data_IF_429131985112
#
_entry.id   IF_429131985112
#
_cell.length_a   1.000
_cell.length_b   1.000
_cell.length_c   1.000
_cell.angle_alpha   90.00
_cell.angle_beta   90.00
_cell.angle_gamma   90.00
#
_symmetry.space_group_name_H-M   'P 1'
#
loop_
_entity.id
_entity.type
_entity.pdbx_description
1 polymer ?
#
# COMPACT_ATOMS: atom_id res chain seq x y z
N UNK A 1 0.00 8.79 -10.44
CA UNK A 1 0.26 9.97 -9.23
C UNK A 1 2.10 9.88 -9.54
N UNK A 2 2.82 11.00 -9.04
CA UNK A 2 4.09 11.57 -8.83
C UNK A 2 4.48 10.40 -7.85
N UNK A 3 5.50 9.62 -8.40
CA UNK A 3 6.28 8.61 -6.92
C UNK A 3 7.49 9.16 -7.20
N UNK A 4 7.57 9.47 -5.56
CA UNK A 4 9.05 9.89 -5.06
C UNK A 4 9.34 8.41 -4.79
N UNK A 5 10.97 8.04 -4.74
CA UNK A 5 11.56 7.48 -4.55
C UNK A 5 12.87 7.33 -3.22
N UNK A 6 13.15 6.61 -2.68
CA UNK A 6 14.62 6.93 -2.02
C UNK A 6 15.23 5.45 -1.75
N UNK A 7 16.71 5.77 -2.11
CA UNK A 7 17.60 4.08 -1.88
C UNK A 7 17.76 4.41 -0.01
N UNK A 8 17.34 3.43 0.42
CA UNK A 8 18.11 3.15 2.09
C UNK A 8 19.09 2.11 2.12
N UNK A 9 20.56 2.09 1.75
CA UNK A 9 21.79 1.30 1.38
C UNK A 9 22.21 0.39 3.20
N UNK A 10 21.58 -0.63 3.31
CA UNK A 10 22.07 -1.64 4.27
C UNK A 10 22.72 -2.47 3.82
N UNK A 11 24.15 -2.99 4.42
CA UNK A 11 24.74 -4.29 3.91
C UNK A 11 24.47 -5.58 4.65
N UNK A 12 24.26 -6.05 3.26
CA UNK A 12 24.01 -7.72 4.00
C UNK A 12 25.29 -8.62 3.69
N UNK A 13 25.50 -9.01 4.30
CA UNK A 13 27.00 -9.70 5.21
C UNK A 13 26.63 -11.34 3.96
N UNK A 14 25.74 -11.63 3.84
CA UNK A 14 25.80 -13.11 3.18
C UNK A 14 25.85 -12.83 1.83
N UNK A 15 25.91 -11.53 0.76
CA UNK A 15 25.60 -11.42 -0.59
C UNK A 15 27.29 -10.72 -0.83
N UNK A 16 27.65 -10.88 -2.29
CA UNK A 16 28.92 -10.99 -2.06
C UNK A 16 29.43 -9.78 -2.79
N UNK A 17 28.44 -8.07 -2.56
CA UNK A 17 28.49 -7.06 -2.84
C UNK A 17 27.49 -6.15 -1.81
N UNK A 18 27.28 -7.03 -0.66
CA UNK A 18 26.62 -6.56 -0.08
C UNK A 18 25.25 -6.05 -0.32
N UNK A 19 24.80 -6.28 -1.46
CA UNK A 19 23.35 -5.81 -2.61
C UNK A 19 21.91 -7.01 -1.47
N UNK A 20 20.76 -6.44 -1.72
CA UNK A 20 19.50 -6.63 -1.58
C UNK A 20 18.52 -6.65 -2.69
N UNK A 21 18.14 -7.81 -2.69
CA UNK A 21 16.85 -8.04 -3.77
C UNK A 21 15.78 -6.67 -3.23
N UNK A 22 15.35 -6.24 -5.05
CA UNK A 22 14.35 -5.47 -4.72
C UNK A 22 13.04 -5.20 -5.37
N UNK A 23 13.07 -6.01 -6.12
CA UNK A 23 11.91 -6.25 -7.13
C UNK A 23 10.19 -6.10 -7.07
N UNK A 24 10.28 -7.24 -5.78
CA UNK A 24 9.27 -7.32 -4.85
C UNK A 24 8.65 -6.24 -3.94
N UNK A 25 9.25 -5.63 -3.44
CA UNK A 25 9.38 -4.64 -2.44
C UNK A 25 8.70 -3.57 -3.11
N UNK A 26 9.13 -2.98 -4.20
CA UNK A 26 8.17 -2.04 -4.72
C UNK A 26 6.72 -2.62 -5.23
N UNK A 27 6.78 -3.39 -5.63
CA UNK A 27 5.25 -3.73 -5.88
C UNK A 27 4.11 -4.37 -5.05
N UNK A 28 4.54 -4.75 -3.80
CA UNK A 28 3.93 -5.17 -2.54
C UNK A 28 3.76 -4.41 -1.66
N UNK A 29 4.21 -3.33 -1.56
CA UNK A 29 4.04 -2.15 -0.55
C UNK A 29 2.88 -0.95 -0.68
N UNK A 30 3.06 -0.67 -2.28
CA UNK A 30 1.84 0.08 -2.57
C UNK A 30 -0.09 -0.19 -2.56
N UNK A 31 -0.25 -1.48 -2.79
CA UNK A 31 -1.73 -1.37 -2.44
C UNK A 31 -2.51 -1.75 -1.02
N UNK A 32 -1.33 -2.13 0.29
CA UNK A 32 -1.86 -1.95 1.47
C UNK A 32 -1.09 -0.42 2.05
N UNK A 33 -0.09 0.32 1.58
CA UNK A 33 -0.58 1.24 1.46
C UNK A 33 -1.75 2.62 1.23
N UNK A 34 -2.02 2.17 0.09
CA UNK A 34 -3.29 3.02 -0.70
C UNK A 34 -4.33 2.84 0.37
N UNK A 35 -4.87 1.50 0.61
CA UNK A 35 -5.69 0.75 1.65
C UNK A 35 -6.45 1.31 2.74
N UNK A 36 -4.41 1.12 3.58
CA UNK A 36 -4.20 2.17 5.36
C UNK A 36 -4.57 3.62 5.06
N UNK A 37 -4.48 4.18 3.72
CA UNK A 37 -4.49 5.62 3.69
C UNK A 37 -5.93 6.05 3.65
N UNK A 38 -6.60 5.63 2.88
CA UNK A 38 -8.30 5.41 3.03
C UNK A 38 -8.64 5.17 4.69
N UNK A 39 -8.34 3.94 5.02
CA UNK A 39 -8.19 3.79 6.35
C UNK A 39 -8.49 5.09 7.43
N UNK A 40 -7.43 5.41 7.06
CA UNK A 40 -6.67 6.86 7.97
C UNK A 40 -7.54 8.20 7.42
N UNK A 41 -8.06 8.21 6.61
CA UNK A 41 -8.63 9.51 6.20
C UNK A 41 -9.91 9.21 6.33
N UNK A 42 -10.81 8.02 6.48
CA UNK A 42 -12.24 7.99 6.64
C UNK A 42 -12.91 7.12 8.01
N UNK A 43 -11.76 6.38 8.60
CA UNK A 43 -12.07 5.47 9.67
C UNK A 43 -12.48 4.29 9.61
N UNK A 44 -12.78 3.78 7.85
CA UNK A 44 -13.11 2.82 7.17
C UNK A 44 -12.43 1.55 6.93
N UNK A 45 -12.56 0.60 7.40
CA UNK A 45 -11.75 -0.42 7.17
C UNK A 45 -12.10 -1.41 5.42
N UNK A 46 -11.08 -1.77 4.82
CA UNK A 46 -11.83 -2.73 3.70
C UNK A 46 -10.72 -3.81 3.51
N UNK A 47 -11.15 -4.26 3.10
CA UNK A 47 -10.60 -5.95 3.38
C UNK A 47 -11.43 -6.93 2.22
N UNK A 48 -11.35 -6.13 0.90
CA UNK A 48 -11.73 -6.47 -0.47
C UNK A 48 -10.54 -5.63 -1.58
N UNK A 49 -9.99 -6.38 -2.36
CA UNK A 49 -9.44 -5.47 -3.37
C UNK A 49 -10.43 -6.01 -4.67
N UNK A 50 -10.39 -5.60 -5.95
CA UNK A 50 -9.75 -4.00 -5.86
C UNK A 50 -11.35 -3.12 -5.17
N UNK A 51 -10.38 -1.70 -4.44
CA UNK A 51 -11.26 -0.86 -4.27
C UNK A 51 -11.45 -0.05 -4.80
N UNK A 52 -12.36 -0.61 -6.24
CA UNK A 52 -13.00 0.38 -7.17
C UNK A 52 -13.87 1.55 -6.02
N UNK A 53 -14.24 2.68 -7.12
CA UNK A 53 -15.44 3.56 -6.64
C UNK A 53 -16.84 3.37 -6.35
N UNK A 54 -17.42 1.68 -7.01
CA UNK A 54 -18.68 1.37 -6.55
C UNK A 54 -18.50 0.27 -5.57
N UNK A 55 -17.53 -0.55 -4.53
CA UNK A 55 -16.94 -0.90 -3.46
C UNK A 55 -16.56 -0.25 -2.65
N UNK A 56 -16.44 0.73 -2.67
CA UNK A 56 -15.95 1.89 -1.83
C UNK A 56 -17.24 2.60 -1.64
N UNK A 57 -17.94 3.44 -2.35
CA UNK A 57 -19.48 3.46 -2.47
C UNK A 57 -20.37 2.93 -1.28
N UNK A 58 -20.80 1.70 -1.85
CA UNK A 58 -21.42 0.57 -1.40
C UNK A 58 -20.78 0.57 0.05
N UNK A 59 -19.73 0.36 0.42
CA UNK A 59 -18.88 -0.23 1.81
C UNK A 59 -19.06 1.48 2.61
N UNK A 60 -19.14 2.63 2.03
CA UNK A 60 -19.81 3.89 2.99
C UNK A 60 -20.83 3.78 2.67
N UNK A 61 -21.96 3.81 1.84
CA UNK A 61 -23.43 3.51 2.17
C UNK A 61 -23.61 2.58 3.85
N UNK A 62 -22.98 1.29 3.55
CA UNK A 62 -23.53 0.08 4.70
C UNK A 62 -23.06 0.92 6.05
N UNK A 63 -22.00 1.51 6.09
CA UNK A 63 -21.23 1.67 7.49
C UNK A 63 -21.92 3.41 7.95
N UNK A 64 -22.82 3.79 6.89
CA UNK A 64 -23.62 5.44 7.15
C UNK A 64 -22.22 5.94 7.43
N UNK A 65 -21.14 6.03 6.12
CA UNK A 65 -20.46 7.53 5.91
C UNK A 65 -21.17 8.31 5.34
N UNK A 66 -21.83 7.96 4.21
CA UNK A 66 -22.46 8.27 3.17
C UNK A 66 -24.31 8.09 2.97
#
# INVERSE_FOLDING_TARGET
PNIGSAFIEKFEPAAGFGQKSLGENTTISPAPAIRNAVLDATGVSFNKIPMNPQSVFERFKEVGLI
#
